data_IF_488711252449
#
_entry.id   IF_488711252449
#
_cell.length_a   1.000
_cell.length_b   1.000
_cell.length_c   1.000
_cell.angle_alpha   90.00
_cell.angle_beta   90.00
_cell.angle_gamma   90.00
#
_symmetry.space_group_name_H-M   'P 1'
#
loop_
_entity.id
_entity.type
_entity.pdbx_description
1 polymer ?
#
# COMPACT_ATOMS: atom_id res chain seq x y z
N UNK A 1 12.81 1.97 15.64
CA UNK A 1 11.85 2.62 14.81
C UNK A 1 12.03 3.57 14.25
N UNK A 2 12.19 3.59 12.80
CA UNK A 2 12.54 4.36 11.93
C UNK A 2 11.06 4.72 10.76
N UNK A 3 10.95 6.02 10.29
CA UNK A 3 10.35 6.22 9.42
C UNK A 3 11.01 6.80 8.56
N UNK A 4 10.43 6.49 7.14
CA UNK A 4 11.00 6.89 5.76
C UNK A 4 10.05 7.42 5.12
N UNK A 5 9.74 8.61 5.01
CA UNK A 5 9.05 8.93 3.63
C UNK A 5 9.30 9.34 2.04
N UNK A 6 8.35 8.88 1.79
CA UNK A 6 8.66 8.47 0.13
C UNK A 6 7.60 9.83 -0.42
N UNK A 7 7.67 10.45 -1.56
CA UNK A 7 7.13 11.22 -2.48
C UNK A 7 6.42 10.25 -4.00
N UNK A 8 5.26 9.83 -4.20
CA UNK A 8 4.66 9.28 -5.44
C UNK A 8 4.93 7.25 -5.50
N UNK A 9 6.31 7.29 -4.81
CA UNK A 9 6.71 5.67 -5.18
C UNK A 9 7.46 5.39 -3.83
N UNK A 10 7.76 4.20 -3.70
CA UNK A 10 9.00 3.64 -3.04
C UNK A 10 10.53 3.25 -3.99
N UNK A 11 11.81 3.45 -3.01
CA UNK A 11 12.62 3.79 -4.28
C UNK A 11 12.79 1.77 -4.81
N UNK A 12 13.73 2.05 -6.07
CA UNK A 12 14.23 0.95 -6.73
C UNK A 12 14.79 0.32 -5.87
N UNK A 13 14.94 -1.05 -6.06
CA UNK A 13 15.57 -2.37 -5.51
C UNK A 13 15.11 -2.17 -3.87
N UNK A 14 14.17 -1.24 -3.22
CA UNK A 14 13.50 -1.98 -2.10
C UNK A 14 12.63 -3.14 -1.93
N UNK A 15 13.16 -3.91 -1.11
CA UNK A 15 13.04 -5.71 -0.42
C UNK A 15 11.93 -5.50 0.50
N UNK A 16 10.89 -5.68 0.75
CA UNK A 16 9.88 -6.22 2.20
C UNK A 16 10.12 -8.02 2.35
N UNK A 17 10.66 -8.69 2.21
CA UNK A 17 10.62 -10.21 1.72
C UNK A 17 9.24 -10.77 1.48
N UNK A 18 9.28 -11.25 2.03
CA UNK A 18 7.63 -12.95 1.74
C UNK A 18 6.60 -12.03 2.48
N UNK A 19 6.30 -11.19 2.92
CA UNK A 19 5.48 -10.85 3.70
C UNK A 19 5.49 -9.06 4.10
N UNK A 20 4.48 -8.42 3.59
CA UNK A 20 4.35 -6.66 4.13
C UNK A 20 3.19 -6.12 4.19
N UNK A 21 3.30 -6.02 5.33
CA UNK A 21 1.77 -4.88 6.19
C UNK A 21 1.73 -3.78 5.05
N UNK A 22 0.83 -3.71 5.16
CA UNK A 22 0.00 -2.59 4.33
C UNK A 22 -0.99 -2.01 4.83
N UNK A 23 -1.01 -0.84 4.95
CA UNK A 23 -2.42 0.17 5.55
C UNK A 23 -2.51 1.62 4.39
N UNK A 24 -3.78 2.14 4.38
CA UNK A 24 -4.08 3.35 3.41
C UNK A 24 -4.72 4.82 4.01
N UNK A 25 -4.12 5.65 3.87
CA UNK A 25 -5.27 6.42 4.81
C UNK A 25 -5.41 7.61 3.05
N UNK A 26 -7.09 7.50 3.32
CA UNK A 26 -7.63 8.67 2.35
C UNK A 26 -8.69 9.56 3.43
N UNK A 27 -8.79 10.38 2.28
CA UNK A 27 -9.56 11.77 2.50
C UNK A 27 -11.07 11.91 3.38
N UNK A 28 -11.56 10.54 2.75
CA UNK A 28 -12.82 10.16 3.57
C UNK A 28 -13.36 9.17 2.72
N UNK A 29 -14.60 8.75 3.27
CA UNK A 29 -14.82 7.58 2.42
C UNK A 29 -15.90 7.90 0.79
N UNK A 30 -15.79 8.74 0.46
CA UNK A 30 -16.78 9.26 -0.60
C UNK A 30 -15.23 8.96 -2.00
N UNK A 31 -15.76 8.08 -2.50
CA UNK A 31 -14.47 7.43 -4.00
C UNK A 31 -14.57 8.83 -4.72
N UNK A 32 -15.48 9.05 -4.80
CA UNK A 32 -15.77 10.18 -6.12
C UNK A 32 -14.63 11.31 -5.65
N UNK A 33 -14.90 11.94 -4.72
CA UNK A 33 -14.21 12.93 -3.97
C UNK A 33 -12.87 12.50 -3.48
N UNK A 34 -13.07 11.86 -2.83
CA UNK A 34 -12.03 11.78 -1.97
C UNK A 34 -10.44 10.52 -2.23
N UNK A 35 -9.64 11.38 -2.23
CA UNK A 35 -8.42 10.29 -2.91
C UNK A 35 -7.75 10.01 -1.40
N UNK A 36 -6.83 8.66 -2.28
CA UNK A 36 -6.09 7.95 -0.99
C UNK A 36 -4.63 8.88 -1.11
N UNK A 37 -4.03 9.03 0.24
CA UNK A 37 -3.08 10.44 0.49
C UNK A 37 -1.84 9.75 0.85
N UNK A 38 -1.92 8.13 1.42
CA UNK A 38 -0.32 7.71 2.40
C UNK A 38 -0.92 6.17 1.85
N UNK A 39 0.26 5.83 1.49
CA UNK A 39 0.18 3.93 1.86
C UNK A 39 1.49 3.85 2.77
N UNK A 40 1.22 2.72 4.06
CA UNK A 40 1.98 2.49 4.83
C UNK A 40 2.67 1.35 4.83
N UNK A 41 3.77 0.99 4.87
CA UNK A 41 4.00 -0.05 4.53
C UNK A 41 5.59 -0.83 5.54
N UNK A 42 5.50 -1.92 6.01
CA UNK A 42 6.37 -2.72 6.94
C UNK A 42 6.41 -4.32 6.42
N UNK A 43 7.55 -4.71 6.76
CA UNK A 43 8.46 -5.80 7.10
C UNK A 43 8.34 -6.70 8.27
N UNK A 44 7.86 -6.14 8.85
CA UNK A 44 8.19 -6.70 10.67
C UNK A 44 9.26 -6.24 11.11
N UNK A 45 10.48 -5.62 10.53
CA UNK A 45 11.50 -4.93 10.85
C UNK A 45 12.01 -3.87 11.74
N UNK A 46 10.82 -3.32 12.34
CA UNK A 46 10.52 -2.52 12.97
C UNK A 46 10.84 -0.95 12.42
N UNK A 47 11.07 -0.65 11.22
CA UNK A 47 10.58 0.07 10.46
C UNK A 47 9.63 0.51 9.44
N UNK A 48 9.25 1.51 9.07
CA UNK A 48 7.89 2.15 8.47
C UNK A 48 8.47 2.64 7.36
N UNK A 49 7.55 2.18 6.41
CA UNK A 49 7.94 3.39 4.78
C UNK A 49 6.57 4.26 4.54
N UNK A 50 6.67 5.10 4.40
CA UNK A 50 5.53 6.18 3.92
C UNK A 50 5.21 6.63 2.82
N UNK A 51 4.55 6.08 1.65
CA UNK A 51 4.31 6.41 0.65
C UNK A 51 2.94 8.01 0.18
N UNK A 52 3.84 9.21 0.42
CA UNK A 52 2.57 10.18 0.44
C UNK A 52 2.40 10.51 -1.29
N UNK A 53 1.16 9.96 -1.51
CA UNK A 53 0.79 10.13 -2.91
C UNK A 53 0.01 11.81 -2.85
N UNK A 54 0.69 12.42 -4.04
CA UNK A 54 0.10 13.76 -4.56
C UNK A 54 -0.75 13.12 -5.84
N UNK A 55 -1.86 14.36 -5.12
CA UNK A 55 -3.16 14.27 -5.90
C UNK A 55 -2.94 14.52 -7.50
N UNK A 56 -3.38 13.57 -8.82
CA UNK A 56 -2.96 13.53 -9.88
C UNK A 56 -1.85 12.69 -10.23
N UNK A 57 -0.58 12.53 -9.21
CA UNK A 57 0.60 11.81 -9.50
C UNK A 57 0.48 10.72 -8.44
N UNK A 58 -0.22 9.27 -9.90
CA UNK A 58 -0.25 7.88 -9.02
C UNK A 58 0.71 6.62 -10.05
N UNK A 59 1.44 7.71 -10.98
CA UNK A 59 2.42 6.96 -11.18
C UNK A 59 3.91 6.41 -10.26
N UNK A 60 3.33 5.01 -9.73
CA UNK A 60 4.00 4.36 -9.08
C UNK A 60 4.35 3.00 -9.27
N UNK A 61 5.33 2.93 -10.69
CA UNK A 61 5.83 1.85 -10.71
C UNK A 61 6.27 0.81 -9.93
N UNK A 62 6.69 1.21 -8.73
CA UNK A 62 7.02 0.11 -8.16
C UNK A 62 6.40 -0.74 -6.87
N UNK A 63 5.89 0.45 -6.46
CA UNK A 63 4.42 0.19 -5.48
C UNK A 63 3.57 -0.97 -6.76
N UNK A 64 3.26 -0.63 -7.69
CA UNK A 64 2.49 -1.45 -8.47
C UNK A 64 3.22 -2.80 -8.44
N UNK A 65 4.32 -2.87 -9.00
CA UNK A 65 4.99 -4.74 -9.26
C UNK A 65 5.54 -4.92 -7.47
N UNK A 66 5.11 -4.30 -6.63
CA UNK A 66 5.30 -5.11 -5.01
C UNK A 66 3.66 -5.31 -5.12
N UNK A 67 2.61 -4.33 -5.31
CA UNK A 67 1.26 -5.32 -4.94
C UNK A 67 0.49 -6.10 -5.77
N UNK A 68 1.83 -6.27 -7.15
CA UNK A 68 1.25 -7.55 -8.21
C UNK A 68 1.81 -8.52 -7.89
N UNK A 69 2.99 -8.53 -7.03
CA UNK A 69 4.18 -9.68 -7.40
C UNK A 69 3.35 -10.67 -6.25
N UNK A 70 3.50 -12.37 -7.14
CA UNK A 70 2.77 -13.21 -5.67
C UNK A 70 3.49 -13.79 -5.06
N UNK A 71 5.10 -13.37 -5.10
CA UNK A 71 6.19 -14.13 -3.97
C UNK A 71 5.38 -13.28 -2.47
N UNK A 72 5.42 -12.27 -2.74
CA UNK A 72 5.08 -10.90 -1.66
C UNK A 72 3.52 -11.23 -0.93
N UNK A 73 3.41 -11.43 -0.26
CA UNK A 73 1.79 -11.11 0.75
C UNK A 73 1.41 -9.82 1.29
N UNK A 74 0.72 -9.57 0.55
CA UNK A 74 0.23 -8.45 1.15
C UNK A 74 -0.85 -8.25 2.43
N UNK A 75 -0.18 -8.67 3.30
CA UNK A 75 -1.28 -8.21 4.84
C UNK A 75 -1.68 -7.17 5.49
N UNK A 76 -3.47 -6.75 5.57
CA UNK A 76 -4.50 -6.10 6.05
C UNK A 76 -5.01 -5.95 6.98
N UNK A 77 -5.44 -5.32 7.33
CA UNK A 77 -6.53 -5.30 8.34
C UNK A 77 -7.77 -4.12 8.47
N UNK A 78 -8.55 -5.39 7.19
CA UNK A 78 -10.09 -4.80 6.60
C UNK A 78 -9.70 -4.51 5.90
N UNK A 79 -9.25 -5.05 5.21
CA UNK A 79 -8.78 -4.54 3.43
C UNK A 79 -9.89 -4.48 2.54
N UNK A 80 -10.58 -4.06 2.45
CA UNK A 80 -11.59 -3.93 1.35
C UNK A 80 -11.83 -2.44 0.75
N UNK A 81 -11.46 -1.70 1.73
CA UNK A 81 -11.42 -0.44 1.64
C UNK A 81 -10.38 -0.21 0.67
N UNK A 82 -9.33 -0.62 1.30
CA UNK A 82 -7.46 -0.37 0.50
C UNK A 82 -7.30 -0.77 -0.92
N UNK A 83 -8.17 -2.23 -0.78
CA UNK A 83 -8.02 -2.67 -2.01
C UNK A 83 -8.39 -1.74 -3.46
N UNK A 84 -9.94 -1.32 -2.90
CA UNK A 84 -10.56 -0.68 -3.98
C UNK A 84 -9.57 1.08 -4.35
N UNK A 85 -9.09 1.64 -3.24
CA UNK A 85 -8.38 2.18 -3.17
C UNK A 85 -6.77 2.43 -3.80
N UNK A 86 -6.22 1.40 -3.76
CA UNK A 86 -4.90 0.95 -4.63
C UNK A 86 -5.54 0.81 -6.11
N UNK A 87 -6.66 -0.35 -5.86
CA UNK A 87 -7.08 -0.35 -7.22
C UNK A 87 -7.72 0.77 -8.43
N UNK A 88 -8.26 1.49 -7.91
CA UNK A 88 -8.86 3.17 -7.82
C UNK A 88 -7.77 4.05 -9.01
N UNK A 89 -6.79 3.93 -7.74
CA UNK A 89 -5.81 5.36 -7.86
C UNK A 89 -4.50 4.75 -8.54
N UNK A 90 -3.70 3.76 -8.29
CA UNK A 90 -2.84 3.00 -8.51
C UNK A 90 -2.80 1.57 -10.03
N UNK A 91 -3.96 1.55 -10.71
CA UNK A 91 -4.15 0.47 -11.39
C UNK A 91 -4.23 -1.08 -11.55
N UNK A 92 -3.73 -1.14 -10.00
CA UNK A 92 -3.25 -2.62 -9.82
C UNK A 92 -4.09 -3.01 -8.41
N UNK A 93 -4.66 -4.59 -8.18
CA UNK A 93 -5.14 -5.03 -7.11
C UNK A 93 -3.71 -6.09 -6.47
N UNK A 94 -4.04 -5.82 -5.10
CA UNK A 94 -3.00 -6.08 -4.57
C UNK A 94 -3.10 -7.57 -4.28
N UNK A 95 -2.44 -8.68 -4.75
CA UNK A 95 -2.28 -9.71 -4.71
C UNK A 95 -0.79 -10.88 -4.44
N UNK A 96 -0.64 -11.75 -3.85
CA UNK A 96 -1.44 -12.49 -2.53
C UNK A 96 -2.36 -11.65 -1.39
N UNK A 97 -3.20 -11.66 -0.89
CA UNK A 97 -3.98 -11.12 0.12
C UNK A 97 -3.88 -11.62 1.45
N UNK A 98 -3.74 -11.14 3.18
CA UNK A 98 -4.16 -11.89 3.92
C UNK A 98 -4.57 -10.92 4.73
N UNK A 99 -6.24 -11.08 4.81
CA UNK A 99 -6.96 -10.07 5.87
C UNK A 99 -7.00 -10.33 7.20
N UNK A 100 -6.14 -10.07 8.14
CA UNK A 100 -6.59 -10.47 9.59
C UNK A 100 -7.71 -10.00 10.33
N UNK A 101 -8.03 -9.13 9.79
CA UNK A 101 -9.98 -9.42 9.70
C UNK A 101 -10.50 -10.49 10.05
N UNK A 102 -10.33 -11.09 8.65
CA UNK A 102 -10.83 -12.41 8.27
C UNK A 102 -10.29 -13.55 9.26
N UNK A 103 -9.30 -13.56 9.24
CA UNK A 103 -8.68 -14.21 10.25
C UNK A 103 -9.01 -14.02 11.87
N UNK A 104 -9.98 -13.95 12.32
CA UNK A 104 -10.32 -13.16 13.55
C UNK A 104 -11.68 -12.45 13.63
#
# INVERSE_FOLDING_TARGET
MTVTLYQNDIPDGLSFGSVVAVDTESMGLNWDRDRICVIQLSSGDGNAHLVQLQRGKYDAPNLKKLFADPKVVKLFHFARADLAAIGRYLGVIPQPVYCTKIAS
#
